data_IF_032843974339
#
_entry.id   IF_032843974339
#
_cell.length_a   1.000
_cell.length_b   1.000
_cell.length_c   1.000
_cell.angle_alpha   90.00
_cell.angle_beta   90.00
_cell.angle_gamma   90.00
#
_symmetry.space_group_name_H-M   'P 1'
#
loop_
_entity.id
_entity.type
_entity.pdbx_description
1 polymer ?
#
# COMPACT_ATOMS: atom_id res chain seq x y z
N UNK A 1 -26.97 -20.17 -0.31
CA UNK A 1 -26.15 -18.98 0.16
C UNK A 1 -25.04 -18.84 0.61
N UNK A 2 -24.50 -17.82 0.38
CA UNK A 2 -22.94 -17.74 0.71
C UNK A 2 -22.90 -17.37 2.37
N UNK A 3 -21.97 -18.59 2.45
CA UNK A 3 -21.52 -19.25 4.34
C UNK A 3 -20.57 -17.65 4.46
N UNK A 4 -20.37 -17.56 5.87
CA UNK A 4 -19.25 -17.27 6.68
C UNK A 4 -17.71 -17.42 6.08
N UNK A 5 -17.76 -19.27 5.95
CA UNK A 5 -16.98 -19.54 5.39
C UNK A 5 -16.20 -19.22 4.38
N UNK A 6 -17.24 -19.35 2.93
CA UNK A 6 -17.16 -18.61 1.74
C UNK A 6 -16.37 -17.11 1.71
N UNK A 7 -17.13 -15.72 2.66
CA UNK A 7 -16.45 -14.96 2.82
C UNK A 7 -14.69 -15.07 3.30
N UNK A 8 -14.65 -15.91 3.95
CA UNK A 8 -13.29 -15.92 4.78
C UNK A 8 -12.17 -16.24 3.15
N UNK A 9 -12.78 -17.42 2.70
CA UNK A 9 -11.80 -18.03 1.96
C UNK A 9 -11.79 -17.20 0.58
N UNK A 10 -12.68 -16.19 0.24
CA UNK A 10 -12.41 -15.12 -0.60
C UNK A 10 -11.37 -14.45 -0.52
N UNK A 11 -11.55 -13.97 1.08
CA UNK A 11 -10.46 -12.69 1.34
C UNK A 11 -9.27 -13.50 1.32
N UNK A 12 -9.25 -14.61 1.91
CA UNK A 12 -7.96 -15.10 1.83
C UNK A 12 -7.20 -15.81 0.36
N UNK A 13 -7.84 -15.54 -0.81
CA UNK A 13 -7.73 -15.31 -1.89
C UNK A 13 -7.50 -14.31 -2.26
N UNK A 14 -8.32 -13.14 -1.82
CA UNK A 14 -7.49 -11.59 -2.41
C UNK A 14 -6.62 -11.26 -1.71
N UNK A 15 -6.03 -11.68 -0.96
CA UNK A 15 -5.07 -11.62 0.37
C UNK A 15 -3.86 -11.87 -0.22
N UNK A 16 -3.89 -13.26 -1.23
CA UNK A 16 -2.81 -13.60 -1.75
C UNK A 16 -2.16 -12.88 -2.24
N UNK A 17 -3.11 -12.83 -3.54
CA UNK A 17 -2.76 -11.66 -4.81
C UNK A 17 -2.29 -10.47 -4.15
N UNK A 18 -2.74 -9.58 -3.13
CA UNK A 18 -2.56 -8.36 -2.76
C UNK A 18 -0.61 -8.71 -2.80
N UNK A 19 -0.63 -9.62 -1.70
CA UNK A 19 0.64 -9.63 -1.18
C UNK A 19 1.50 -9.96 -2.36
N UNK A 20 1.55 -10.47 -3.36
CA UNK A 20 2.16 -10.15 -4.67
C UNK A 20 2.51 -8.71 -5.09
N UNK A 21 1.15 -8.14 -5.02
CA UNK A 21 1.10 -6.66 -5.77
C UNK A 21 2.59 -5.61 -4.89
N UNK A 22 2.20 -5.74 -3.76
CA UNK A 22 3.06 -5.72 -2.26
C UNK A 22 4.32 -5.44 -2.40
N UNK A 23 4.70 -6.80 -2.56
CA UNK A 23 6.05 -7.56 -3.01
C UNK A 23 6.65 -6.46 -4.29
N UNK A 24 5.79 -6.31 -5.27
CA UNK A 24 6.26 -5.85 -6.82
C UNK A 24 6.27 -4.45 -6.40
N UNK A 25 5.64 -3.92 -5.90
CA UNK A 25 5.92 -2.26 -5.64
C UNK A 25 7.30 -2.24 -4.26
N UNK A 26 7.54 -2.51 -3.66
CA UNK A 26 8.71 -2.74 -2.66
C UNK A 26 10.15 -3.41 -3.64
N UNK A 27 9.59 -4.11 -4.66
CA UNK A 27 10.77 -4.32 -5.29
C UNK A 27 11.09 -3.09 -6.45
N UNK A 28 10.22 -2.33 -6.30
CA UNK A 28 9.97 -1.02 -7.54
C UNK A 28 10.52 0.10 -7.07
N UNK A 29 10.41 -0.02 -5.35
CA UNK A 29 10.75 0.99 -4.52
C UNK A 29 12.49 1.34 -3.66
N UNK A 30 12.85 -0.33 -4.07
CA UNK A 30 14.21 -0.30 -4.32
C UNK A 30 14.76 0.19 -5.28
N UNK A 31 14.26 -0.36 -6.31
CA UNK A 31 14.84 0.58 -7.77
C UNK A 31 14.85 1.97 -7.72
N UNK A 32 13.84 2.45 -7.71
CA UNK A 32 13.92 3.79 -6.93
C UNK A 32 15.01 4.28 -6.18
N UNK A 33 15.52 3.58 -5.25
CA UNK A 33 16.73 4.12 -3.96
C UNK A 33 17.71 3.61 -4.93
N UNK A 34 17.92 2.37 -5.71
CA UNK A 34 18.86 2.56 -6.37
C UNK A 34 19.41 3.49 -7.50
N UNK A 35 18.11 4.07 -8.04
CA UNK A 35 18.31 5.09 -9.02
C UNK A 35 18.99 6.67 -8.42
N UNK A 36 17.97 6.83 -7.31
CA UNK A 36 18.46 8.44 -6.55
C UNK A 36 20.01 7.97 -6.00
N UNK A 37 20.07 7.16 -5.36
CA UNK A 37 21.53 6.60 -4.95
C UNK A 37 22.60 7.41 -5.90
N UNK A 38 22.47 6.74 -7.30
CA UNK A 38 23.39 6.71 -7.85
C UNK A 38 23.62 8.36 -8.71
N UNK A 39 22.28 9.20 -8.57
CA UNK A 39 22.28 10.66 -8.53
C UNK A 39 22.83 11.27 -7.74
N UNK A 40 23.10 10.50 -6.48
CA UNK A 40 23.33 11.24 -5.00
C UNK A 40 25.05 11.31 -5.47
N UNK A 41 25.70 10.02 -5.87
CA UNK A 41 26.97 9.77 -5.91
C UNK A 41 27.76 10.56 -7.45
N UNK A 42 26.86 10.60 -8.20
CA UNK A 42 27.50 11.48 -9.14
C UNK A 42 27.09 12.81 -9.56
N UNK A 43 27.07 14.00 -8.42
CA UNK A 43 27.25 14.79 -8.19
C UNK A 43 27.09 16.30 -9.76
N UNK A 44 27.54 15.50 -10.65
CA UNK A 44 27.18 16.09 -12.61
C UNK A 44 25.48 15.50 -13.20
N UNK A 45 25.28 14.98 -12.61
CA UNK A 45 23.56 14.48 -12.82
C UNK A 45 22.52 15.14 -13.63
N UNK A 46 22.51 15.51 -15.29
CA UNK A 46 21.86 16.18 -15.61
C UNK A 46 20.05 16.50 -15.47
N UNK A 47 19.69 17.77 -15.28
CA UNK A 47 18.55 17.94 -14.71
C UNK A 47 17.42 17.47 -15.26
N UNK A 48 17.35 16.62 -16.07
CA UNK A 48 15.89 16.18 -16.60
C UNK A 48 16.23 14.49 -16.50
N UNK A 49 17.66 14.01 -15.86
CA UNK A 49 17.35 12.78 -15.21
C UNK A 49 16.73 12.93 -13.91
N UNK A 50 17.20 13.95 -12.99
CA UNK A 50 17.16 14.18 -11.93
C UNK A 50 15.22 14.29 -11.88
N UNK A 51 14.80 14.85 -13.08
CA UNK A 51 13.41 15.24 -13.15
C UNK A 51 12.73 13.77 -13.15
N UNK A 52 12.85 12.48 -14.46
CA UNK A 52 12.65 11.45 -14.90
C UNK A 52 12.48 10.56 -13.63
N UNK A 53 13.76 10.29 -12.81
CA UNK A 53 14.08 9.48 -11.61
C UNK A 53 12.92 10.14 -10.03
N UNK A 54 12.92 11.17 -10.00
CA UNK A 54 11.95 11.90 -9.14
C UNK A 54 10.36 11.55 -9.97
N UNK A 55 9.74 11.93 -10.87
CA UNK A 55 8.46 11.45 -11.54
C UNK A 55 8.09 9.48 -11.37
N UNK A 56 9.07 8.87 -11.77
CA UNK A 56 9.28 7.01 -11.22
C UNK A 56 9.12 7.15 -9.59
N UNK A 57 10.09 7.58 -8.74
CA UNK A 57 9.89 7.37 -7.40
C UNK A 57 8.71 7.63 -6.77
N UNK A 58 7.87 8.94 -7.16
CA UNK A 58 6.70 9.34 -7.43
C UNK A 58 5.83 8.99 -7.78
N UNK A 59 5.42 8.13 -8.73
CA UNK A 59 4.73 7.21 -9.47
C UNK A 59 4.51 5.74 -8.83
N UNK A 60 5.73 5.20 -8.07
CA UNK A 60 5.96 4.17 -7.72
C UNK A 60 5.04 3.98 -5.88
N UNK A 61 5.16 5.49 -5.35
CA UNK A 61 4.68 5.97 -3.95
C UNK A 61 3.45 5.71 -4.27
N UNK A 62 2.42 6.55 -5.61
CA UNK A 62 1.40 6.56 -5.48
C UNK A 62 0.56 5.51 -5.71
N UNK A 63 1.02 4.19 -6.64
CA UNK A 63 0.63 3.04 -6.47
C UNK A 63 0.67 2.19 -5.58
N UNK A 64 1.36 2.51 -4.76
CA UNK A 64 1.51 1.90 -3.59
C UNK A 64 0.38 2.28 -2.69
N UNK A 65 0.00 3.59 -2.52
CA UNK A 65 -0.41 4.11 -1.44
C UNK A 65 -2.51 3.47 -1.72
N UNK A 66 -2.30 3.65 -3.56
CA UNK A 66 -3.24 3.07 -4.21
C UNK A 66 -3.93 1.72 -3.84
N UNK A 67 -2.51 0.77 -3.81
CA UNK A 67 -3.18 -0.76 -2.79
C UNK A 67 -3.12 -0.61 -2.01
N UNK A 68 -2.87 0.06 -0.79
CA UNK A 68 -3.23 0.65 0.73
C UNK A 68 -4.57 0.82 0.42
N UNK A 69 -5.15 1.55 0.38
CA UNK A 69 -6.41 1.73 0.31
C UNK A 69 -6.93 1.09 -0.29
N UNK A 70 -7.52 0.80 -1.49
CA UNK A 70 -7.62 -0.69 -2.05
C UNK A 70 -8.38 -2.05 -0.57
N UNK A 71 -6.93 -1.97 -0.68
CA UNK A 71 -6.82 -3.18 0.77
C UNK A 71 -7.81 -2.58 1.50
N UNK A 72 -8.19 -1.85 2.35
CA UNK A 72 -8.32 -0.97 3.36
C UNK A 72 -10.10 -1.09 2.72
N UNK A 73 -10.26 -0.58 1.77
CA UNK A 73 -11.49 -1.09 1.45
C UNK A 73 -12.22 -2.01 1.07
N UNK A 74 -11.47 -3.05 0.50
CA UNK A 74 -11.93 -4.43 0.52
C UNK A 74 -12.00 -4.79 2.27
N UNK A 75 -11.68 -4.69 3.04
CA UNK A 75 -12.14 -5.21 4.31
C UNK A 75 -13.66 -5.00 5.00
N UNK A 76 -13.70 -3.33 4.11
CA UNK A 76 -14.98 -2.67 3.94
C UNK A 76 -15.98 -3.50 3.58
N UNK A 77 -15.57 -3.61 2.63
CA UNK A 77 -16.67 -4.64 1.35
C UNK A 77 -16.73 -6.18 1.80
N UNK A 78 -16.00 -6.69 2.42
CA UNK A 78 -16.05 -7.94 3.17
C UNK A 78 -16.98 -8.10 4.39
N UNK A 79 -16.73 -6.90 5.04
CA UNK A 79 -17.66 -6.59 6.37
C UNK A 79 -18.85 -6.76 6.23
N UNK A 80 -19.40 -5.61 4.80
CA UNK A 80 -20.35 -5.39 4.56
C UNK A 80 -21.02 -6.56 3.99
N UNK A 81 -20.26 -7.26 3.23
CA UNK A 81 -20.47 -8.65 2.55
C UNK A 81 -20.86 -9.64 4.51
N UNK A 82 -20.36 -9.59 5.04
CA UNK A 82 -20.31 -10.46 6.62
C UNK A 82 -21.76 -9.98 7.15
N UNK A 83 -22.02 -8.71 7.16
CA UNK A 83 -23.29 -8.01 7.80
C UNK A 83 -24.50 -8.58 7.19
N UNK A 84 -24.36 -8.85 5.78
CA UNK A 84 -25.39 -9.58 4.91
C UNK A 84 -25.50 -10.94 5.20
N UNK A 85 -24.89 -11.67 5.05
CA UNK A 85 -24.29 -13.14 5.89
C UNK A 85 -25.14 -13.18 7.04
N UNK A 86 -24.76 -12.40 8.36
CA UNK A 86 -25.65 -12.44 9.48
C UNK A 86 -26.77 -12.22 9.02
N UNK A 87 -27.58 -11.77 8.43
CA UNK A 87 -29.21 -11.71 8.14
C UNK A 87 -29.96 -12.52 8.42
N UNK A 88 -29.03 -13.75 7.87
CA UNK A 88 -29.51 -15.10 7.16
C UNK A 88 -29.01 -16.35 8.22
N UNK A 89 -28.35 -16.13 9.07
CA UNK A 89 -27.50 -16.86 10.27
C UNK A 89 -26.82 -16.30 11.16
N UNK A 90 -26.59 -17.15 12.25
CA UNK A 90 -25.57 -16.90 13.07
C UNK A 90 -24.25 -16.50 12.36
N UNK A 91 -23.45 -15.44 13.51
CA UNK A 91 -22.21 -14.82 12.57
C UNK A 91 -21.32 -15.91 13.87
N UNK A 92 -20.06 -16.19 13.43
CA UNK A 92 -18.83 -16.39 14.33
C UNK A 92 -18.68 -14.60 15.17
N UNK A 93 -18.48 -14.83 16.91
CA UNK A 93 -17.70 -13.69 16.92
C UNK A 93 -16.34 -13.03 16.52
N UNK A 94 -15.44 -13.72 16.14
CA UNK A 94 -14.69 -13.38 14.86
C UNK A 94 -14.84 -12.28 13.92
N UNK A 95 -16.11 -12.79 12.99
CA UNK A 95 -17.01 -11.98 11.82
C UNK A 95 -17.61 -10.57 12.74
N UNK A 96 -18.14 -11.07 13.72
CA UNK A 96 -18.64 -9.55 14.59
C UNK A 96 -17.65 -8.52 14.92
N UNK A 97 -15.96 -9.25 15.22
CA UNK A 97 -15.35 -8.18 15.69
C UNK A 97 -14.21 -7.52 14.67
N UNK A 98 -14.52 -8.42 13.29
CA UNK A 98 -13.85 -7.76 11.78
C UNK A 98 -14.63 -6.91 11.40
N UNK A 99 -16.26 -7.04 11.51
CA UNK A 99 -16.91 -6.12 11.24
C UNK A 99 -16.78 -4.31 11.96
N UNK A 100 -16.74 -4.69 13.33
CA UNK A 100 -16.85 -3.61 13.97
C UNK A 100 -15.42 -2.48 13.60
N UNK A 101 -14.32 -3.44 13.28
CA UNK A 101 -12.75 -2.88 12.95
C UNK A 101 -12.98 -2.57 11.55
N UNK A 102 -13.51 -3.13 10.74
CA UNK A 102 -13.17 -2.26 9.30
C UNK A 102 -14.10 -1.66 9.03
N UNK A 103 -15.83 -1.67 9.66
CA UNK A 103 -16.45 -0.24 9.13
C UNK A 103 -16.13 0.85 9.69
N UNK A 104 -14.95 0.92 10.62
CA UNK A 104 -14.86 2.28 11.08
C UNK A 104 -13.38 2.57 10.41
N UNK A 105 -13.23 1.97 10.24
CA UNK A 105 -11.29 1.96 9.79
C UNK A 105 -10.94 2.79 8.34
N UNK A 106 -10.30 3.80 8.62
CA UNK A 106 -9.82 4.55 7.47
C UNK A 106 -9.24 4.08 6.54
N UNK A 107 -9.56 4.72 5.38
CA UNK A 107 -9.30 4.07 3.75
C UNK A 107 -7.68 4.02 4.10
N UNK A 108 -6.96 5.21 4.86
CA UNK A 108 -5.45 4.83 4.84
C UNK A 108 -4.75 4.80 6.32
N UNK A 109 -4.45 3.74 7.32
CA UNK A 109 -3.54 3.97 8.52
C UNK A 109 -2.40 5.01 8.63
N UNK A 110 -2.69 6.15 9.42
CA UNK A 110 -2.11 6.90 9.56
C UNK A 110 -0.55 6.22 9.35
N UNK A 111 0.14 5.33 10.08
CA UNK A 111 1.37 4.22 9.87
C UNK A 111 1.67 3.81 8.70
N UNK A 112 0.40 3.46 7.70
CA UNK A 112 0.93 3.56 6.32
C UNK A 112 1.16 5.20 5.82
N UNK A 113 0.70 6.13 6.12
CA UNK A 113 0.97 7.21 5.53
C UNK A 113 2.37 7.83 5.72
N UNK A 114 2.59 7.55 7.13
CA UNK A 114 4.13 8.16 7.39
C UNK A 114 5.61 7.00 6.75
N UNK A 115 4.67 5.68 6.91
CA UNK A 115 5.47 5.19 5.61
C UNK A 115 5.93 5.31 4.43
N UNK A 116 5.00 5.34 4.00
CA UNK A 116 5.05 5.90 2.19
C UNK A 116 5.58 7.22 2.27
N UNK A 117 4.90 8.22 2.94
CA UNK A 117 5.52 9.37 3.05
C UNK A 117 7.38 9.50 3.16
N UNK A 118 7.29 8.73 4.03
CA UNK A 118 9.24 8.81 4.59
C UNK A 118 9.55 8.23 3.31
N UNK A 119 9.52 7.10 2.55
CA UNK A 119 9.88 6.89 1.11
C UNK A 119 10.01 7.50 -0.12
N UNK A 120 9.23 8.60 -0.16
CA UNK A 120 9.13 9.48 -0.73
C UNK A 120 10.27 10.85 -0.32
N UNK A 121 10.10 10.89 0.73
CA UNK A 121 10.78 11.98 1.52
C UNK A 121 12.32 11.77 0.79
N UNK A 122 12.63 10.46 1.70
CA UNK A 122 14.15 9.76 1.26
C UNK A 122 14.76 9.94 -0.15
N UNK A 123 14.02 9.07 -1.27
CA UNK A 123 14.13 9.26 -2.84
C UNK A 123 14.38 10.72 -2.99
N UNK A 124 13.99 11.59 -2.29
CA UNK A 124 13.58 13.19 -3.04
C UNK A 124 14.75 13.53 -2.81
N UNK A 125 15.15 13.97 -1.36
CA UNK A 125 16.05 14.20 -0.71
C UNK A 125 17.63 13.94 -1.25
N UNK A 126 17.75 12.22 -1.55
CA UNK A 126 18.49 11.86 -2.50
C UNK A 126 18.86 12.38 -4.02
N UNK A 127 17.98 12.46 -4.68
CA UNK A 127 17.98 13.31 -5.87
C UNK A 127 18.55 14.76 -5.80
N UNK A 128 17.80 15.62 -4.90
CA UNK A 128 17.72 17.04 -5.11
C UNK A 128 19.19 17.73 -4.25
N UNK A 129 19.53 16.58 -3.09
CA UNK A 129 20.70 17.21 -2.18
C UNK A 129 21.70 17.19 -3.17
N UNK A 130 22.90 17.84 -2.66
CA UNK A 130 24.20 17.95 -2.98
C UNK A 130 24.97 16.54 -1.74
N UNK A 131 25.81 15.63 -2.28
CA UNK A 131 26.99 15.49 -1.10
C UNK A 131 27.58 16.64 -0.81
N UNK A 132 27.54 16.52 0.83
CA UNK A 132 27.80 17.03 1.49
C UNK A 132 29.15 17.04 1.49
N UNK A 133 30.04 17.80 1.41
CA UNK A 133 31.56 18.03 1.45
C UNK A 133 32.05 17.38 2.57
#
# INVERSE_FOLDING_TARGET
>A
MMSELDMWNILAGFMSGNAVWFLAYVVATWLGFRMTSNIYMNGGAPIIGKILVSLYCLSVSAFMCTLMVNTNGLFKDVAAGLNMVGQTGELSGAAQAFIEQASNAPSMNPIQMVFVASIILMQLLQVWMKKAD
#
